data_IF_627955301138
#
_entry.id   IF_627955301138
#
_cell.length_a   1.000
_cell.length_b   1.000
_cell.length_c   1.000
_cell.angle_alpha   90.00
_cell.angle_beta   90.00
_cell.angle_gamma   90.00
#
_symmetry.space_group_name_H-M   'P 1'
#
loop_
_entity.id
_entity.type
_entity.pdbx_description
1 polymer ?
#
# COMPACT_ATOMS: atom_id res chain seq x y z
N UNK A 1 -4.94 9.63 19.11
CA UNK A 1 -5.54 8.65 17.76
C UNK A 1 -4.65 9.55 16.83
N UNK A 2 -3.43 8.90 16.72
CA UNK A 2 -2.01 9.29 16.01
C UNK A 2 -2.79 9.15 14.74
N UNK A 3 -2.82 10.70 13.68
CA UNK A 3 -2.94 10.43 12.05
C UNK A 3 -1.70 9.51 11.39
N UNK A 4 -1.71 8.45 11.36
CA UNK A 4 -0.53 7.59 10.58
C UNK A 4 -0.97 7.87 8.86
N UNK A 5 0.14 8.91 8.85
CA UNK A 5 0.30 9.16 7.25
C UNK A 5 0.41 7.94 6.50
N UNK A 6 -0.75 7.34 6.30
CA UNK A 6 -0.85 6.20 5.46
C UNK A 6 -0.76 6.63 3.75
N UNK A 7 0.45 6.54 2.96
CA UNK A 7 0.44 6.37 1.40
C UNK A 7 -0.49 5.15 1.25
N UNK A 8 -1.05 6.17 -0.20
CA UNK A 8 -2.13 4.55 -0.92
C UNK A 8 -0.90 4.41 -2.38
N UNK A 9 -0.56 2.98 -2.68
CA UNK A 9 -0.16 2.69 -3.78
C UNK A 9 -0.72 1.77 -4.69
N UNK A 10 -0.53 2.04 -6.44
CA UNK A 10 -1.35 0.67 -6.99
C UNK A 10 -0.82 -0.67 -7.32
N UNK A 11 -0.94 -1.74 -6.91
CA UNK A 11 -0.16 -2.63 -7.76
C UNK A 11 -0.09 -3.13 -9.10
N UNK A 12 1.38 -2.48 -9.56
CA UNK A 12 1.28 -2.52 -11.31
C UNK A 12 1.96 -3.41 -11.81
N UNK A 13 2.45 -5.02 -10.69
CA UNK A 13 3.09 -5.90 -11.01
C UNK A 13 2.97 -7.43 -10.34
N UNK A 14 2.46 -8.20 -10.24
CA UNK A 14 2.25 -8.95 -9.12
C UNK A 14 2.54 -10.56 -9.58
N UNK A 15 3.68 -10.60 -10.85
CA UNK A 15 4.01 -11.99 -11.28
C UNK A 15 4.20 -12.91 -10.09
N UNK A 16 5.30 -12.52 -8.70
CA UNK A 16 5.40 -14.01 -7.94
C UNK A 16 4.52 -13.51 -6.87
N UNK A 17 3.53 -12.91 -6.74
CA UNK A 17 2.39 -12.60 -5.71
C UNK A 17 1.10 -12.74 -6.42
N UNK A 18 0.84 -13.65 -7.53
CA UNK A 18 -0.80 -13.58 -7.94
C UNK A 18 -1.47 -13.65 -7.09
N UNK A 19 -1.64 -15.01 -6.10
CA UNK A 19 -1.98 -15.44 -4.55
C UNK A 19 -2.27 -14.11 -4.07
N UNK A 20 -1.84 -13.11 -3.13
CA UNK A 20 -1.31 -11.98 -2.74
C UNK A 20 -1.84 -10.64 -3.16
N UNK A 21 -1.59 -10.27 -4.38
CA UNK A 21 -1.97 -8.57 -4.98
C UNK A 21 -2.60 -9.07 -6.17
N UNK A 22 -3.26 -8.02 -6.72
CA UNK A 22 -4.25 -7.91 -7.32
C UNK A 22 -3.74 -6.74 -8.32
N UNK A 23 -3.46 -6.88 -9.51
CA UNK A 23 -2.88 -5.74 -10.37
C UNK A 23 -4.49 -5.00 -10.95
N UNK A 24 -3.80 -3.30 -10.65
CA UNK A 24 -4.48 -2.33 -10.64
C UNK A 24 -5.41 -2.09 -9.20
N UNK A 25 -5.21 -2.72 -8.04
CA UNK A 25 -5.90 -2.29 -6.94
C UNK A 25 -5.10 -1.65 -6.41
N UNK A 26 -6.12 -0.53 -5.53
CA UNK A 26 -5.49 0.29 -4.31
C UNK A 26 -4.74 -0.57 -3.31
N UNK A 27 -3.97 -0.10 -2.53
CA UNK A 27 -3.59 -0.76 -1.43
C UNK A 27 -3.10 0.35 -0.34
N UNK A 28 -2.84 0.36 1.13
CA UNK A 28 -2.71 0.96 1.89
C UNK A 28 -0.80 0.33 2.40
N UNK A 29 -0.07 1.88 1.86
CA UNK A 29 1.67 1.30 1.97
C UNK A 29 1.39 2.04 3.72
N UNK A 30 2.34 1.27 4.43
CA UNK A 30 3.17 1.76 5.55
C UNK A 30 4.18 2.41 5.47
N UNK A 31 4.59 3.99 6.18
CA UNK A 31 5.64 4.40 5.86
C UNK A 31 6.80 4.02 7.00
N UNK A 32 7.27 3.00 6.37
CA UNK A 32 8.99 2.23 6.93
C UNK A 32 10.02 2.39 6.64
N UNK A 33 11.12 2.71 7.36
CA UNK A 33 12.60 3.65 7.15
C UNK A 33 13.33 2.35 6.75
N UNK A 34 13.21 0.94 6.81
CA UNK A 34 13.97 -0.36 7.09
C UNK A 34 13.82 -1.09 5.60
N UNK A 35 12.30 -0.78 4.81
CA UNK A 35 11.66 -1.37 4.02
C UNK A 35 12.14 -0.94 2.53
N UNK A 36 12.33 0.19 2.81
CA UNK A 36 12.49 1.48 1.71
C UNK A 36 14.08 1.36 1.33
N UNK A 37 14.83 1.15 2.26
CA UNK A 37 16.30 0.80 1.87
C UNK A 37 16.65 -0.27 1.42
N UNK A 38 15.79 -1.12 0.97
CA UNK A 38 16.22 -2.75 0.71
C UNK A 38 15.13 -2.73 -0.41
N UNK A 39 14.77 -1.61 -1.20
CA UNK A 39 13.68 -2.18 -2.64
C UNK A 39 12.37 -2.57 -2.36
N UNK A 40 11.95 -2.50 -0.66
CA UNK A 40 10.83 -3.23 -0.53
C UNK A 40 9.71 -2.16 -0.19
N UNK A 41 8.66 -2.51 0.04
CA UNK A 41 7.57 -1.62 0.51
C UNK A 41 6.74 -2.50 1.34
N UNK A 42 6.14 -1.75 2.55
CA UNK A 42 5.69 -2.63 3.49
C UNK A 42 3.95 -2.06 3.22
N UNK A 43 2.92 -2.95 2.64
CA UNK A 43 1.30 -2.90 2.17
C UNK A 43 0.89 -4.09 3.28
N UNK A 44 -0.47 -3.40 3.46
CA UNK A 44 -1.54 -3.83 3.76
C UNK A 44 -2.72 -4.64 3.30
N UNK A 45 -2.59 -5.84 3.23
CA UNK A 45 -3.70 -6.71 2.22
C UNK A 45 -4.89 -6.60 3.00
N UNK A 46 -5.93 -7.40 1.88
CA UNK A 46 -7.48 -7.64 2.82
C UNK A 46 -7.30 -8.53 3.88
N UNK A 47 -6.42 -8.62 4.50
CA UNK A 47 -6.33 -9.44 5.81
C UNK A 47 -6.32 -8.38 6.78
N UNK A 48 -5.58 -7.18 6.52
CA UNK A 48 -5.38 -6.57 7.74
C UNK A 48 -4.27 -6.55 8.00
N UNK A 49 -3.40 -7.63 7.33
CA UNK A 49 -2.15 -7.92 7.84
C UNK A 49 -0.68 -6.87 6.95
N UNK A 50 0.43 -6.70 7.36
CA UNK A 50 1.21 -6.08 6.85
C UNK A 50 2.20 -7.20 6.13
N UNK A 51 2.90 -6.66 5.09
CA UNK A 51 3.48 -7.52 4.45
C UNK A 51 4.40 -6.39 3.46
N UNK A 52 5.70 -7.67 3.24
CA UNK A 52 6.89 -6.51 2.50
C UNK A 52 6.63 -7.41 1.06
N UNK A 53 6.34 -6.20 0.06
CA UNK A 53 6.78 -6.30 -1.34
C UNK A 53 7.65 -5.52 -1.97
N UNK A 54 7.91 -6.10 -3.44
CA UNK A 54 9.35 -5.37 -4.22
C UNK A 54 8.29 -3.99 -4.64
N UNK A 55 9.14 -2.84 -3.91
CA UNK A 55 8.52 -1.42 -4.45
C UNK A 55 8.30 -1.30 -5.47
N UNK A 56 8.98 -1.89 -6.44
CA UNK A 56 9.01 -1.35 -7.64
C UNK A 56 7.78 -1.84 -8.80
N UNK A 57 6.59 -3.25 -7.98
CA UNK A 57 5.94 -3.87 -8.23
C UNK A 57 4.41 -2.58 -8.12
N UNK A 58 4.48 -1.40 -7.23
CA UNK A 58 3.74 -0.53 -6.64
C UNK A 58 4.30 1.01 -7.37
N UNK A 59 3.12 1.82 -8.22
CA UNK A 59 3.34 3.35 -7.86
C UNK A 59 2.42 3.90 -7.00
N UNK A 60 3.27 5.24 -6.73
CA UNK A 60 2.04 6.62 -5.90
C UNK A 60 0.90 6.43 -6.46
N UNK A 61 -0.05 6.24 -5.35
CA UNK A 61 -1.33 6.83 -6.30
C UNK A 61 -1.85 8.09 -6.63
N UNK A 62 -0.83 8.96 -5.74
CA UNK A 62 -0.76 10.52 -6.01
C UNK A 62 -2.38 10.99 -5.46
N UNK A 63 -2.71 10.48 -4.70
CA UNK A 63 -3.92 11.01 -4.18
C UNK A 63 -4.27 12.26 -3.65
N UNK A 64 -5.27 13.11 -4.00
CA UNK A 64 -5.34 14.32 -3.12
C UNK A 64 -5.90 14.20 -1.56
N UNK A 65 -5.98 14.79 -0.74
CA UNK A 65 -5.95 14.78 1.07
C UNK A 65 -7.41 14.30 1.12
N UNK A 66 -8.28 14.99 0.19
CA UNK A 66 -9.47 14.53 0.40
C UNK A 66 -9.89 12.83 -0.15
N UNK A 67 -9.24 12.90 -1.13
CA UNK A 67 -9.28 11.39 -1.39
C UNK A 67 -9.25 10.60 -0.22
N UNK A 68 -8.22 10.71 0.16
CA UNK A 68 -7.24 9.69 1.10
C UNK A 68 -8.25 10.19 2.29
N UNK A 69 -9.11 10.93 2.41
CA UNK A 69 -9.37 11.40 3.90
C UNK A 69 -10.96 9.96 3.95
N UNK A 70 -11.49 9.89 2.47
CA UNK A 70 -12.75 9.25 1.98
C UNK A 70 -11.99 7.94 2.20
N UNK A 71 -10.89 7.22 2.14
CA UNK A 71 -10.35 5.82 1.80
C UNK A 71 -10.36 5.70 3.46
N UNK A 72 -9.82 6.67 4.25
CA UNK A 72 -9.60 5.95 6.07
C UNK A 72 -11.09 6.14 6.33
N UNK A 73 -12.35 6.70 6.25
CA UNK A 73 -13.42 6.43 6.46
C UNK A 73 -14.22 5.24 6.06
N UNK A 74 -13.57 4.03 5.32
CA UNK A 74 -14.68 2.93 5.10
C UNK A 74 -13.94 1.85 5.93
N UNK A 75 -14.49 1.78 7.42
CA UNK A 75 -14.74 0.27 7.98
C UNK A 75 -14.80 -0.70 6.86
N UNK A 76 -13.97 -1.70 6.05
CA UNK A 76 -13.85 -3.15 5.34
C UNK A 76 -14.69 -3.71 5.87
#
# INVERSE_FOLDING_TARGET
MAQKNFKHVICIENTDYLASLEKRKLYEALPGTTALNRGFIRVIDESGEDYLYPSDYFMDANLTKETQAALTNVAF
#
